data_IF_345274473798
#
_entry.id   IF_345274473798
#
_cell.length_a   1.000
_cell.length_b   1.000
_cell.length_c   1.000
_cell.angle_alpha   90.00
_cell.angle_beta   90.00
_cell.angle_gamma   90.00
#
_symmetry.space_group_name_H-M   'P 1'
#
loop_
_entity.id
_entity.type
_entity.pdbx_description
1 polymer ?
#
# COMPACT_ATOMS: atom_id res chain seq x y z
N UNK A 1 22.45 -9.53 24.01
CA UNK A 1 22.47 -8.33 23.08
C UNK A 1 22.36 -8.16 21.77
N UNK A 2 21.34 -8.14 21.19
CA UNK A 2 21.00 -8.07 19.18
C UNK A 2 22.16 -6.79 18.61
N UNK A 3 22.79 -7.70 18.17
CA UNK A 3 23.65 -6.58 17.83
C UNK A 3 22.79 -6.38 16.50
N UNK A 4 21.79 -5.19 15.99
CA UNK A 4 21.28 -4.79 15.23
C UNK A 4 22.22 -4.63 13.79
N UNK A 5 22.98 -5.06 12.90
CA UNK A 5 23.48 -4.81 12.05
C UNK A 5 23.05 -3.57 11.23
N UNK A 6 23.23 -2.62 10.89
CA UNK A 6 22.55 -1.36 10.18
C UNK A 6 22.21 -1.97 8.74
N UNK A 7 20.94 -2.25 8.26
CA UNK A 7 20.26 -3.02 7.59
C UNK A 7 20.94 -2.83 5.78
N UNK A 8 21.82 -1.72 5.94
CA UNK A 8 22.64 -2.34 4.50
C UNK A 8 23.91 -3.74 4.65
N UNK A 9 24.21 -3.39 5.94
CA UNK A 9 25.12 -5.31 6.35
C UNK A 9 24.46 -6.00 6.39
N UNK A 10 23.05 -6.48 6.32
CA UNK A 10 21.83 -6.86 6.70
C UNK A 10 21.73 -7.49 5.01
N UNK A 11 21.33 -6.78 4.08
CA UNK A 11 21.13 -6.50 3.00
C UNK A 11 22.62 -6.87 2.22
N UNK A 12 24.00 -6.88 2.48
CA UNK A 12 25.06 -7.62 1.91
C UNK A 12 25.32 -8.95 2.57
N UNK A 13 24.88 -9.38 3.66
CA UNK A 13 24.92 -10.75 3.98
C UNK A 13 23.47 -11.31 3.36
N UNK A 14 22.53 -11.12 3.43
CA UNK A 14 21.60 -12.00 2.72
C UNK A 14 21.82 -11.72 1.18
N UNK A 15 22.30 -11.14 0.25
CA UNK A 15 23.06 -11.30 -1.20
C UNK A 15 24.32 -11.95 -1.01
N UNK A 16 25.19 -12.20 0.01
CA UNK A 16 26.02 -12.93 0.05
C UNK A 16 26.01 -14.20 -0.20
N UNK A 17 24.59 -14.74 0.70
CA UNK A 17 24.10 -16.04 1.33
C UNK A 17 23.05 -15.99 -0.27
N UNK A 18 22.57 -15.64 -0.77
CA UNK A 18 21.49 -15.69 -2.28
C UNK A 18 22.61 -16.12 -3.36
N UNK A 19 23.93 -15.23 -3.68
CA UNK A 19 25.14 -15.75 -4.16
C UNK A 19 25.92 -16.96 -3.81
N UNK A 20 25.43 -17.57 -2.66
CA UNK A 20 26.47 -18.72 -2.37
C UNK A 20 25.45 -19.99 -2.49
N UNK A 21 24.34 -19.71 -2.54
CA UNK A 21 23.07 -20.87 -2.97
C UNK A 21 23.33 -20.77 -4.28
N UNK A 22 23.80 -21.58 -5.27
CA UNK A 22 24.07 -21.31 -6.64
C UNK A 22 23.52 -22.76 -7.29
N UNK A 23 23.18 -23.23 -6.52
CA UNK A 23 22.38 -24.55 -7.03
C UNK A 23 20.76 -24.31 -7.23
N UNK A 24 20.59 -23.71 -6.63
CA UNK A 24 19.15 -22.98 -6.93
C UNK A 24 19.01 -22.42 -7.60
N UNK A 25 19.63 -21.61 -8.54
CA UNK A 25 19.37 -20.22 -8.98
C UNK A 25 17.82 -19.71 -9.67
N UNK A 26 17.36 -21.33 -9.86
CA UNK A 26 16.03 -20.47 -9.88
C UNK A 26 14.93 -20.55 -9.32
N UNK A 27 15.31 -21.21 -7.68
CA UNK A 27 14.56 -21.07 -6.59
C UNK A 27 14.98 -19.80 -6.51
N UNK A 28 15.82 -18.62 -6.07
CA UNK A 28 16.28 -17.63 -5.87
C UNK A 28 16.07 -16.46 -7.22
N UNK A 29 15.65 -16.72 -8.57
CA UNK A 29 15.13 -15.77 -9.77
C UNK A 29 13.37 -15.75 -9.27
N UNK A 30 12.95 -17.34 -8.91
CA UNK A 30 11.60 -17.26 -8.13
C UNK A 30 10.82 -16.25 -7.07
N UNK A 31 11.77 -16.43 -6.43
CA UNK A 31 11.69 -15.74 -4.69
C UNK A 31 11.67 -14.19 -5.07
N UNK A 32 13.08 -13.98 -6.09
CA UNK A 32 13.52 -12.14 -6.52
C UNK A 32 12.03 -11.54 -7.02
N UNK A 33 11.30 -12.31 -8.01
CA UNK A 33 10.07 -12.22 -8.62
C UNK A 33 8.77 -12.08 -7.71
N UNK A 34 8.76 -12.81 -6.68
CA UNK A 34 7.92 -12.90 -6.10
C UNK A 34 8.00 -11.66 -4.82
N UNK A 35 9.44 -11.35 -4.36
CA UNK A 35 9.22 -10.12 -3.76
C UNK A 35 8.89 -8.98 -5.01
N UNK A 36 9.41 -8.63 -5.63
CA UNK A 36 8.94 -7.76 -6.84
C UNK A 36 7.74 -7.26 -7.06
N UNK A 37 7.02 -8.88 -7.35
CA UNK A 37 5.57 -8.80 -7.06
C UNK A 37 4.80 -8.05 -5.97
N UNK A 38 5.77 -8.49 -5.02
CA UNK A 38 4.75 -8.10 -3.71
C UNK A 38 5.17 -6.90 -3.40
N UNK A 39 6.17 -6.41 -3.75
CA UNK A 39 6.75 -4.88 -3.40
C UNK A 39 6.09 -3.78 -4.11
N UNK A 40 5.69 -4.53 -5.44
CA UNK A 40 4.63 -3.71 -6.39
C UNK A 40 3.21 -3.65 -6.28
N UNK A 41 2.83 -4.72 -5.09
CA UNK A 41 1.28 -5.06 -4.98
C UNK A 41 1.02 -4.28 -3.75
N UNK A 42 2.17 -3.81 -2.50
CA UNK A 42 2.43 -2.96 -1.45
C UNK A 42 2.33 -1.50 -1.38
N UNK A 43 2.71 -1.42 -2.71
CA UNK A 43 3.28 0.20 -3.26
C UNK A 43 1.87 0.79 -3.71
N UNK A 44 0.96 -0.19 -4.55
CA UNK A 44 -0.19 0.18 -5.31
C UNK A 44 -1.13 0.23 -4.05
N UNK A 45 -1.45 -0.51 -3.48
CA UNK A 45 -1.85 -0.81 -2.21
C UNK A 45 -2.19 0.82 -1.08
N UNK A 46 -1.00 1.35 -0.58
CA UNK A 46 -0.42 2.35 0.07
C UNK A 46 -0.81 3.43 -0.77
N UNK A 47 -0.76 3.36 -2.42
CA UNK A 47 -1.18 4.88 -3.36
C UNK A 47 -2.91 4.70 -2.77
N UNK A 48 -3.21 3.63 -3.37
CA UNK A 48 -4.90 3.18 -3.28
C UNK A 48 -5.19 4.04 -1.67
N UNK A 49 -4.72 3.27 -0.80
CA UNK A 49 -5.19 3.80 0.68
C UNK A 49 -4.89 5.19 0.87
N UNK A 50 -3.94 6.05 0.44
CA UNK A 50 -3.74 7.18 0.75
C UNK A 50 -4.59 8.32 0.45
N UNK A 51 -4.61 7.66 -0.56
CA UNK A 51 -5.84 8.34 -1.93
C UNK A 51 -7.11 8.43 -1.56
N UNK A 52 -7.64 7.56 -0.63
CA UNK A 52 -8.71 7.41 -0.33
C UNK A 52 -8.98 7.90 0.91
N UNK A 53 -7.67 8.16 1.79
CA UNK A 53 -7.62 9.18 3.14
C UNK A 53 -7.48 10.65 3.02
N UNK A 54 -7.07 11.05 2.31
CA UNK A 54 -6.79 12.37 1.56
C UNK A 54 -8.59 12.64 0.81
N UNK A 55 -9.15 11.89 0.61
CA UNK A 55 -10.03 12.21 0.06
C UNK A 55 -11.43 12.39 1.26
N UNK A 56 -11.45 11.47 2.29
CA UNK A 56 -12.65 11.40 3.41
C UNK A 56 -12.03 12.49 4.17
N UNK A 57 -10.51 12.94 4.67
CA UNK A 57 -10.16 14.04 5.18
C UNK A 57 -10.69 15.65 4.05
N UNK A 58 -10.55 15.60 2.82
CA UNK A 58 -11.21 16.85 2.20
C UNK A 58 -12.51 16.37 2.66
N UNK A 59 -13.49 15.68 2.86
CA UNK A 59 -15.07 15.80 2.89
C UNK A 59 -14.76 15.76 4.24
N UNK A 60 -14.50 15.62 5.34
CA UNK A 60 -14.64 16.04 6.68
C UNK A 60 -14.24 17.45 6.71
N UNK A 61 -13.51 17.94 5.86
CA UNK A 61 -12.86 19.15 6.28
C UNK A 61 -13.98 20.27 5.59
N UNK A 62 -14.85 19.54 3.84
CA UNK A 62 -16.17 20.35 3.64
C UNK A 62 -16.87 20.34 5.37
N UNK A 63 -16.91 19.27 5.15
CA UNK A 63 -18.48 19.01 6.59
C UNK A 63 -18.07 19.88 8.26
N UNK A 64 -16.96 20.40 8.25
CA UNK A 64 -15.98 20.60 9.46
C UNK A 64 -16.39 22.51 9.33
N UNK A 65 -17.13 22.69 8.19
CA UNK A 65 -17.10 24.17 8.09
C UNK A 65 -18.71 24.64 8.32
N UNK A 66 -18.55 25.94 9.39
CA UNK A 66 -19.27 25.94 10.28
C UNK A 66 -20.34 26.90 9.49
N UNK A 67 -19.62 27.62 8.70
CA UNK A 67 -20.19 29.25 8.42
C UNK A 67 -20.76 28.78 7.65
N UNK A 68 -21.52 27.90 6.57
CA UNK A 68 -21.94 27.35 5.73
C UNK A 68 -22.14 25.65 5.39
N UNK A 69 -23.48 25.50 6.03
CA UNK A 69 -23.94 23.98 5.95
C UNK A 69 -23.99 23.50 5.03
N UNK A 70 -23.29 22.61 4.64
CA UNK A 70 -23.67 21.82 3.13
C UNK A 70 -24.75 21.04 3.72
N UNK A 71 -25.51 21.63 2.37
CA UNK A 71 -27.09 20.91 2.43
C UNK A 71 -26.43 19.46 0.89
N UNK A 72 -26.36 18.31 1.20
CA UNK A 72 -25.99 17.59 0.30
C UNK A 72 -27.24 16.50 0.50
N UNK A 73 -27.96 16.67 -0.69
CA UNK A 73 -29.04 15.41 -0.79
C UNK A 73 -28.42 14.26 -0.83
N UNK A 74 -28.85 12.86 -0.55
CA UNK A 74 -28.78 11.69 -0.41
C UNK A 74 -27.77 11.20 -1.95
N UNK A 75 -28.10 11.94 -2.92
CA UNK A 75 -27.67 11.26 -4.57
C UNK A 75 -25.92 12.28 -4.24
N UNK A 76 -25.94 13.26 -3.87
CA UNK A 76 -24.55 14.28 -3.83
C UNK A 76 -23.73 13.98 -2.74
N UNK A 77 -24.12 13.01 -2.10
CA UNK A 77 -23.41 12.70 -0.64
C UNK A 77 -22.87 10.93 -1.11
N UNK A 78 -23.76 10.66 -1.77
CA UNK A 78 -23.02 9.00 -2.57
C UNK A 78 -21.80 9.49 -3.78
N UNK A 79 -21.90 10.35 -4.77
CA UNK A 79 -20.96 11.08 -5.42
C UNK A 79 -20.27 11.38 -4.79
N UNK A 80 -20.06 12.13 -3.78
CA UNK A 80 -18.94 12.31 -2.79
C UNK A 80 -18.17 11.25 -2.17
N UNK A 81 -18.58 10.36 -2.01
CA UNK A 81 -17.93 9.03 -1.56
C UNK A 81 -17.76 8.14 -2.28
N UNK A 82 -18.48 7.82 -3.13
CA UNK A 82 -18.25 6.82 -4.42
C UNK A 82 -16.34 6.58 -4.40
N UNK A 83 -16.25 7.45 -5.10
CA UNK A 83 -14.88 7.70 -5.76
C UNK A 83 -13.41 7.25 -4.40
N UNK A 84 -14.13 7.03 -2.80
CA UNK A 84 -13.13 6.91 -1.50
C UNK A 84 -13.28 5.48 -1.33
N UNK A 85 -14.74 5.25 -1.97
CA UNK A 85 -14.80 3.49 -1.76
C UNK A 85 -14.48 3.03 -2.64
N UNK A 86 -14.40 3.66 -4.10
CA UNK A 86 -13.26 2.38 -4.85
C UNK A 86 -12.08 2.48 -4.96
N UNK A 87 -11.59 3.57 -4.31
CA UNK A 87 -9.96 3.66 -3.99
C UNK A 87 -9.87 2.97 -3.13
N UNK A 88 -10.12 2.86 -2.01
CA UNK A 88 -10.51 1.83 -0.54
C UNK A 88 -10.67 0.31 -1.20
N UNK A 89 -11.54 -0.20 -1.94
CA UNK A 89 -11.89 -1.06 -2.50
C UNK A 89 -10.84 -1.65 -3.45
N UNK A 90 -9.75 -1.31 -4.22
CA UNK A 90 -8.71 -1.43 -4.95
C UNK A 90 -7.66 -1.39 -4.10
N UNK A 91 -7.48 -0.90 -3.10
CA UNK A 91 -6.40 -0.86 -2.55
C UNK A 91 -6.14 -2.00 -1.60
N UNK A 92 -7.72 -2.25 -1.12
CA UNK A 92 -8.11 -4.06 -0.25
C UNK A 92 -7.92 -4.81 -1.17
N UNK A 93 -8.37 -5.08 -2.16
CA UNK A 93 -7.88 -6.46 -3.21
C UNK A 93 -6.58 -6.35 -3.79
N UNK A 94 -5.63 -5.15 -3.89
CA UNK A 94 -4.35 -5.56 -3.84
C UNK A 94 -3.99 -6.59 -2.73
N UNK A 95 -3.95 -5.73 -1.61
CA UNK A 95 -3.61 -6.69 0.08
C UNK A 95 -4.31 -7.68 0.34
N UNK A 96 -5.16 -8.18 -0.21
CA UNK A 96 -5.89 -9.77 -0.30
C UNK A 96 -5.23 -10.22 -1.56
N UNK A 97 -4.53 -10.32 -2.34
CA UNK A 97 -3.86 -11.00 -3.25
C UNK A 97 -2.76 -11.43 -2.48
N UNK A 98 -2.23 -10.94 -1.33
CA UNK A 98 -0.67 -11.13 -1.08
C UNK A 98 -1.41 -12.90 0.28
N UNK A 99 -2.21 -12.54 0.60
CA UNK A 99 -2.76 -13.42 1.93
C UNK A 99 -3.26 -14.81 1.10
#
# INVERSE_FOLDING_TARGET
>A
MERHLPVIEELKQLNQDLLNAQADQTLLSHLGRQCAEMDACLLQSQIELRAAHIGLQAILTLLQRRDEPLLFSSDEAVALLEPVQQRLSHGLSCLERLV
#
